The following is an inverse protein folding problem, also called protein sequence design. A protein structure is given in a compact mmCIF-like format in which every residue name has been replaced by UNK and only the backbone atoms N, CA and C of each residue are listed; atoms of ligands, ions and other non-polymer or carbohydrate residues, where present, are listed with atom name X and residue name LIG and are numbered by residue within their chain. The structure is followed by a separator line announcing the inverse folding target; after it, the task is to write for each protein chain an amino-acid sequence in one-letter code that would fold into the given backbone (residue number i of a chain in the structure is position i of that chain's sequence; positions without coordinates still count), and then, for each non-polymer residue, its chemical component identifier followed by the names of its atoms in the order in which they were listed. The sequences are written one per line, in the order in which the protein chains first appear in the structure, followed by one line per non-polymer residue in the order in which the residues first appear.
data_IF_505325743441
#
_entry.id   IF_505325743441
#
_cell.length_a   1.000
_cell.length_b   1.000
_cell.length_c   1.000
_cell.angle_alpha   90.00
_cell.angle_beta   90.00
_cell.angle_gamma   90.00
#
_symmetry.space_group_name_H-M   'P 1'
#
loop_
_entity.id
_entity.type
_entity.pdbx_description
1 polymer ?
#
# COMPACT_ATOMS: atom_id res chain seq x y z
N UNK A 1 96.59 9.19 14.46
CA UNK A 1 95.50 10.33 14.99
C UNK A 1 93.93 10.57 15.32
N UNK A 2 93.63 9.67 15.40
CA UNK A 2 92.29 9.96 16.87
C UNK A 2 90.64 10.51 16.20
N UNK A 3 89.86 10.22 16.08
CA UNK A 3 88.76 10.09 16.60
C UNK A 3 87.41 8.98 16.55
N UNK A 4 87.12 8.96 17.84
CA UNK A 4 85.97 8.32 18.29
C UNK A 4 84.92 9.02 17.52
N UNK A 5 83.95 8.42 17.34
CA UNK A 5 82.86 8.36 17.21
C UNK A 5 81.55 7.30 17.24
N UNK A 6 80.42 7.97 18.03
CA UNK A 6 79.63 7.14 19.35
C UNK A 6 78.40 6.52 18.55
N UNK A 7 78.10 5.19 19.13
CA UNK A 7 76.67 4.62 18.92
C UNK A 7 75.78 5.46 18.93
N UNK A 8 74.56 5.72 18.58
CA UNK A 8 73.32 6.11 18.99
C UNK A 8 72.40 4.74 18.20
N UNK A 9 72.12 4.34 19.15
CA UNK A 9 70.82 3.56 19.15
C UNK A 9 69.64 3.81 19.50
N UNK A 10 68.71 3.97 17.86
CA UNK A 10 67.21 4.52 18.02
C UNK A 10 66.63 3.24 18.78
N UNK A 11 66.38 3.33 19.78
CA UNK A 11 64.59 2.88 20.40
C UNK A 11 63.73 2.68 19.30
N UNK A 12 63.11 2.09 18.01
CA UNK A 12 62.12 1.68 17.59
C UNK A 12 60.86 1.73 18.63
N UNK A 13 59.76 2.82 18.54
CA UNK A 13 58.69 2.10 19.93
C UNK A 13 58.04 1.66 18.51
N UNK A 14 57.20 0.49 20.17
CA UNK A 14 56.09 -0.03 18.58
C UNK A 14 54.74 0.34 18.79
N UNK A 15 54.08 1.13 17.48
CA UNK A 15 53.24 1.69 17.09
C UNK A 15 52.00 0.62 17.39
N UNK A 16 50.91 0.90 18.57
CA UNK A 16 50.08 0.18 18.69
C UNK A 16 49.28 0.13 17.62
N UNK A 17 48.19 -0.76 17.80
CA UNK A 17 47.36 -1.20 16.99
C UNK A 17 45.83 0.54 16.64
N UNK A 18 46.13 0.21 15.36
CA UNK A 18 45.22 1.93 15.65
C UNK A 18 44.09 1.56 15.42
N UNK A 19 43.25 2.30 16.38
CA UNK A 19 41.24 2.48 16.47
C UNK A 19 40.64 2.89 15.55
N UNK A 20 41.10 2.31 14.14
CA UNK A 20 40.25 2.98 12.64
C UNK A 20 39.04 2.17 13.41
N UNK A 21 38.97 0.47 13.25
CA UNK A 21 38.25 -0.79 13.26
C UNK A 21 37.04 -0.41 13.52
N UNK A 22 36.48 0.43 15.00
CA UNK A 22 35.83 0.29 15.48
C UNK A 22 34.62 1.51 15.10
N UNK A 23 35.07 2.40 13.97
CA UNK A 23 33.75 3.77 13.70
C UNK A 23 33.51 2.95 12.14
N UNK A 24 34.05 2.29 11.47
CA UNK A 24 33.42 1.84 10.47
C UNK A 24 32.19 0.26 10.31
N UNK A 25 32.28 -0.20 11.26
CA UNK A 25 31.42 -1.09 12.04
C UNK A 25 30.29 -0.26 12.54
N UNK A 26 30.26 0.73 13.44
CA UNK A 26 28.98 1.64 13.69
C UNK A 26 28.49 2.45 12.94
N UNK A 27 29.11 2.69 11.76
CA UNK A 27 28.40 3.59 10.51
C UNK A 27 27.35 2.52 9.59
N UNK A 28 28.62 1.49 9.48
CA UNK A 28 28.04 0.50 8.79
C UNK A 28 26.07 -0.08 9.86
N UNK A 29 26.20 -0.07 10.51
CA UNK A 29 25.23 -0.79 11.43
C UNK A 29 23.96 0.36 11.28
N UNK A 30 24.13 2.32 11.31
CA UNK A 30 23.32 2.80 11.44
C UNK A 30 22.68 3.08 9.95
N UNK A 31 23.94 2.70 9.08
CA UNK A 31 23.11 2.62 7.84
C UNK A 31 21.76 1.67 7.31
N UNK A 32 22.44 0.32 8.30
CA UNK A 32 21.48 -0.56 8.22
C UNK A 32 19.86 -0.28 8.65
N UNK A 33 20.14 0.15 9.73
CA UNK A 33 19.34 0.45 10.59
C UNK A 33 18.28 1.43 9.88
N UNK A 34 18.99 2.51 9.32
CA UNK A 34 18.07 3.51 8.75
C UNK A 34 17.39 2.75 7.30
N UNK A 35 17.97 2.22 7.03
CA UNK A 35 17.13 1.64 5.37
C UNK A 35 16.34 0.67 5.83
N UNK A 36 16.21 0.02 6.87
CA UNK A 36 15.18 -0.78 7.41
C UNK A 36 14.42 0.08 8.04
N UNK A 37 14.55 1.00 8.61
CA UNK A 37 13.18 2.21 9.15
C UNK A 37 12.88 2.54 7.50
N UNK A 38 13.76 2.86 7.00
CA UNK A 38 12.92 3.59 5.58
C UNK A 38 11.94 3.19 4.94
N UNK A 39 12.37 1.16 4.77
CA UNK A 39 11.50 0.36 3.90
C UNK A 39 10.41 0.09 4.87
N UNK A 40 10.80 -0.16 6.37
CA UNK A 40 9.27 -0.89 7.15
C UNK A 40 7.95 0.86 7.02
N UNK A 41 8.62 2.12 6.70
CA UNK A 41 7.93 3.67 6.86
C UNK A 41 7.36 3.57 5.68
N UNK A 42 7.75 3.14 4.59
CA UNK A 42 7.71 3.11 3.07
C UNK A 42 6.02 1.70 2.58
N UNK A 43 6.37 0.78 3.40
CA UNK A 43 5.14 -0.04 3.14
C UNK A 43 3.97 0.09 4.15
N UNK A 44 4.14 1.56 5.54
CA UNK A 44 3.42 1.92 6.22
C UNK A 44 2.17 2.75 5.51
N UNK A 45 2.96 3.75 4.85
CA UNK A 45 2.52 4.81 3.65
C UNK A 45 1.63 4.26 3.18
N UNK A 46 2.63 2.85 2.07
CA UNK A 46 0.82 2.24 1.38
C UNK A 46 -0.04 1.80 1.42
N UNK A 47 -0.13 1.55 2.99
CA UNK A 47 -1.49 0.48 3.60
C UNK A 47 -2.48 1.50 3.44
N UNK A 48 -2.80 2.50 3.46
CA UNK A 48 -3.82 3.72 3.09
C UNK A 48 -4.12 3.70 1.84
N UNK A 49 -3.17 3.47 0.95
CA UNK A 49 -3.51 3.87 -0.55
C UNK A 49 -4.83 3.30 -1.17
N UNK A 50 -4.84 1.80 -1.23
CA UNK A 50 -6.31 1.48 -1.99
C UNK A 50 -7.12 1.87 -1.45
N UNK A 51 -7.78 1.92 0.12
CA UNK A 51 -8.64 2.34 0.75
C UNK A 51 -9.08 4.18 0.23
N UNK A 52 -7.85 5.03 0.64
CA UNK A 52 -7.94 6.27 -0.16
C UNK A 52 -8.45 6.37 -1.54
N UNK A 53 -8.33 5.63 -2.10
CA UNK A 53 -8.68 5.54 -4.09
C UNK A 53 -9.99 5.23 -4.13
N UNK A 54 -10.29 3.95 -3.06
CA UNK A 54 -11.73 3.64 -3.58
C UNK A 54 -12.51 5.09 -2.47
N UNK A 55 -12.47 5.44 -1.97
CA UNK A 55 -13.15 6.05 -0.99
C UNK A 55 -13.14 7.59 -2.04
N UNK A 56 -12.41 8.17 -2.50
CA UNK A 56 -11.91 9.36 -3.61
C UNK A 56 -12.95 9.23 -4.63
N UNK A 57 -12.91 7.86 -5.29
CA UNK A 57 -14.18 7.52 -6.19
C UNK A 57 -15.17 7.11 -6.01
N UNK A 58 -15.70 7.30 -4.44
CA UNK A 58 -16.94 6.97 -4.02
C UNK A 58 -17.58 8.54 -3.78
N UNK A 59 -16.71 9.41 -3.25
CA UNK A 59 -17.14 10.51 -2.88
C UNK A 59 -17.25 11.51 -3.97
N UNK A 60 -16.29 11.14 -4.82
CA UNK A 60 -16.32 12.16 -6.36
C UNK A 60 -17.91 11.81 -7.08
N UNK A 61 -18.42 10.14 -6.59
CA UNK A 61 -19.32 10.14 -7.88
C UNK A 61 -20.46 11.05 -7.84
N UNK A 62 -21.16 11.82 -8.96
CA UNK A 62 -22.40 12.63 -8.97
C UNK A 62 -23.90 11.88 -8.90
N UNK A 63 -24.63 11.93 -8.64
CA UNK A 63 -25.75 11.83 -9.03
C UNK A 63 -26.13 10.87 -10.01
N UNK A 64 -26.74 9.83 -10.75
CA UNK A 64 -26.89 9.33 -11.72
C UNK A 64 -25.69 8.64 -13.03
N UNK A 65 -24.28 8.97 -12.22
CA UNK A 65 -23.49 7.72 -12.87
C UNK A 65 -23.21 6.70 -11.76
N UNK A 66 -22.79 5.56 -12.32
CA UNK A 66 -22.71 4.40 -11.29
C UNK A 66 -21.33 3.58 -12.17
N UNK A 67 -20.29 3.40 -11.38
CA UNK A 67 -19.46 1.93 -11.58
C UNK A 67 -19.65 0.85 -12.16
N UNK A 68 -19.05 -0.35 -12.84
CA UNK A 68 -19.36 -1.31 -13.28
C UNK A 68 -18.17 -2.08 -12.76
N UNK A 69 -17.07 -1.39 -13.12
CA UNK A 69 -15.57 -2.12 -12.79
C UNK A 69 -14.28 -0.79 -12.27
N UNK A 70 -14.19 -1.22 -11.27
CA UNK A 70 -13.21 -0.54 -10.73
C UNK A 70 -11.64 -1.73 -10.21
N UNK A 71 -10.34 -1.36 -11.03
CA UNK A 71 -9.38 -2.19 -11.14
C UNK A 71 -8.32 -1.01 -10.59
N UNK A 72 -7.94 -1.49 -9.19
CA UNK A 72 -6.39 -0.96 -9.30
C UNK A 72 -4.95 -2.45 -9.13
N UNK A 73 -4.27 -1.80 -9.42
CA UNK A 73 -2.82 -2.99 -10.21
C UNK A 73 -1.52 -1.99 -9.57
N UNK A 74 -0.94 -1.96 -8.39
CA UNK A 74 -0.18 -1.47 -8.02
C UNK A 74 0.40 0.24 -8.45
N UNK A 75 -0.62 1.16 -7.95
CA UNK A 75 -0.73 2.27 -8.13
C UNK A 75 -1.60 2.62 -9.32
N UNK A 76 -1.96 2.03 -10.16
CA UNK A 76 -2.82 2.15 -11.27
C UNK A 76 -4.00 1.88 -11.25
N UNK A 77 -4.77 3.10 -11.62
CA UNK A 77 -6.59 2.85 -11.62
C UNK A 77 -7.31 3.14 -12.61
N UNK A 78 -7.87 2.19 -12.89
CA UNK A 78 -8.41 1.67 -14.15
C UNK A 78 -10.30 1.90 -13.85
N UNK A 79 -11.01 2.82 -14.35
CA UNK A 79 -12.28 2.66 -13.88
C UNK A 79 -13.19 2.60 -14.96
N UNK A 80 -14.63 1.53 -15.16
CA UNK A 80 -15.67 1.84 -15.90
C UNK A 80 -16.79 2.68 -15.25
N UNK A 81 -17.49 2.96 -16.12
CA UNK A 81 -19.31 3.11 -15.27
C UNK A 81 -20.03 3.23 -16.62
N UNK A 82 -21.54 4.15 -16.27
CA UNK A 82 -22.42 4.61 -16.72
C UNK A 82 -22.70 5.77 -15.98
N UNK A 83 -23.06 6.56 -16.89
CA UNK A 83 -23.28 8.24 -17.00
C UNK A 83 -25.07 8.23 -17.91
N UNK A 84 -25.65 9.02 -17.33
CA UNK A 84 -27.05 9.36 -17.97
C UNK A 84 -27.01 10.23 -19.26
N UNK A 85 -25.72 11.13 -19.15
CA UNK A 85 -25.02 12.49 -20.01
C UNK A 85 -23.55 12.33 -20.33
N UNK A 86 -22.92 12.93 -21.21
CA UNK A 86 -21.67 13.37 -20.58
C UNK A 86 -21.15 14.46 -19.57
N UNK A 87 -22.00 15.66 -19.90
CA UNK A 87 -21.95 16.33 -18.55
C UNK A 87 -21.73 16.17 -17.62
N UNK A 88 -22.41 14.47 -16.92
CA UNK A 88 -22.57 13.73 -15.73
C UNK A 88 -20.63 13.32 -15.58
N UNK A 89 -20.35 12.79 -16.81
CA UNK A 89 -18.80 12.03 -16.68
C UNK A 89 -17.91 13.04 -16.77
N UNK A 90 -18.29 14.23 -17.27
CA UNK A 90 -17.15 15.43 -17.47
C UNK A 90 -17.27 16.14 -15.97
N UNK A 91 -18.42 16.27 -15.01
CA UNK A 91 -18.29 16.57 -13.84
C UNK A 91 -17.79 15.41 -12.81
N UNK A 92 -17.86 14.15 -13.19
CA UNK A 92 -17.21 12.98 -12.66
C UNK A 92 -15.45 13.84 -12.30
N UNK A 93 -15.09 13.15 -13.65
CA UNK A 93 -13.64 13.90 -13.88
C UNK A 93 -13.21 14.71 -13.49
N UNK A 94 -13.80 16.40 -13.43
CA UNK A 94 -13.37 17.51 -12.51
C UNK A 94 -12.84 17.16 -11.32
N UNK A 95 -14.16 16.30 -10.50
CA UNK A 95 -13.84 15.74 -9.15
C UNK A 95 -12.89 14.83 -8.71
N UNK A 96 -12.19 14.18 -9.94
CA UNK A 96 -11.14 13.14 -9.34
C UNK A 96 -10.26 14.00 -9.58
N UNK A 97 -9.63 14.81 -10.59
CA UNK A 97 -8.49 15.20 -10.66
C UNK A 97 -8.21 16.62 -9.35
N UNK A 98 -9.33 17.12 -8.74
CA UNK A 98 -9.38 17.44 -7.31
C UNK A 98 -9.10 16.76 -6.14
N UNK A 99 -9.05 15.38 -6.36
CA UNK A 99 -8.72 13.91 -5.56
C UNK A 99 -7.29 14.27 -4.78
N UNK A 100 -7.46 14.16 -3.48
CA UNK A 100 -5.98 13.77 -2.68
C UNK A 100 -5.45 12.59 -3.41
N UNK A 101 -6.21 11.36 -3.12
CA UNK A 101 -5.53 10.04 -3.82
C UNK A 101 -5.06 9.84 -5.25
N UNK A 102 -5.28 10.66 -6.01
CA UNK A 102 -5.31 10.49 -7.59
C UNK A 102 -4.57 11.79 -8.23
N UNK A 103 -3.89 10.80 -9.33
CA UNK A 103 -3.38 12.11 -10.33
C UNK A 103 -3.20 10.99 -11.62
N UNK A 104 -3.00 12.40 -13.15
CA UNK A 104 -3.08 11.82 -13.68
C UNK A 104 -4.67 11.25 -14.52
N UNK A 105 -5.52 11.78 -14.24
CA UNK A 105 -6.85 11.49 -14.29
C UNK A 105 -7.13 11.55 -15.52
N UNK A 106 -7.52 10.57 -16.58
CA UNK A 106 -7.79 10.97 -18.19
C UNK A 106 -8.70 9.86 -18.46
N UNK A 107 -9.47 10.34 -19.46
CA UNK A 107 -10.84 10.08 -19.86
C UNK A 107 -9.93 9.25 -21.24
N UNK A 108 -10.35 8.03 -21.34
CA UNK A 108 -9.78 6.45 -22.42
C UNK A 108 -10.99 6.62 -23.62
N UNK A 109 -12.35 6.59 -22.83
CA UNK A 109 -13.17 6.35 -23.89
C UNK A 109 -14.69 6.77 -23.18
N UNK A 110 -15.43 7.25 -24.44
CA UNK A 110 -17.03 7.49 -23.95
C UNK A 110 -17.57 7.33 -25.36
N UNK A 111 -18.81 6.16 -24.65
CA UNK A 111 -19.54 6.06 -26.02
C UNK A 111 -21.09 5.97 -25.45
N UNK A 112 -22.10 6.19 -26.16
CA UNK A 112 -23.56 6.16 -26.18
C UNK A 112 -23.89 4.33 -26.06
N UNK A 113 -24.83 3.94 -25.11
CA UNK A 113 -24.62 3.04 -24.83
C UNK A 113 -26.93 3.48 -24.71
N UNK A 114 -27.44 2.34 -25.02
CA UNK A 114 -28.97 1.98 -24.70
C UNK A 114 -29.01 0.88 -23.37
N UNK A 115 -29.37 0.99 -22.20
CA UNK A 115 -29.49 0.60 -21.34
C UNK A 115 -30.90 0.57 -21.04
N UNK A 116 -31.82 -0.48 -20.51
CA UNK A 116 -32.87 -0.36 -20.21
C UNK A 116 -33.73 0.28 -20.75
N UNK A 117 -33.56 0.64 -22.48
CA UNK A 117 -34.40 1.46 -23.25
C UNK A 117 -33.99 3.25 -23.44
N UNK A 118 -33.06 2.89 -22.16
CA UNK A 118 -32.23 5.09 -22.02
C UNK A 118 -31.29 5.01 -22.48
N UNK A 119 -31.07 5.73 -23.40
CA UNK A 119 -29.53 6.42 -23.71
C UNK A 119 -28.57 6.80 -22.49
N UNK A 120 -27.36 6.03 -22.45
CA UNK A 120 -26.38 6.39 -21.49
C UNK A 120 -25.29 6.49 -22.23
N UNK A 121 -24.55 7.22 -21.31
CA UNK A 121 -22.78 7.36 -21.59
C UNK A 121 -22.04 5.97 -20.66
N UNK A 122 -21.17 5.33 -21.64
CA UNK A 122 -20.74 4.09 -20.99
C UNK A 122 -19.04 4.82 -21.37
N UNK A 123 -18.70 5.00 -19.81
CA UNK A 123 -17.48 5.65 -20.00
C UNK A 123 -16.14 5.01 -19.42
N UNK A 124 -14.79 5.20 -19.55
CA UNK A 124 -13.58 4.15 -19.07
C UNK A 124 -12.88 5.29 -18.88
N UNK A 125 -12.33 5.38 -17.78
CA UNK A 125 -11.34 6.41 -17.34
C UNK A 125 -10.07 5.56 -16.38
N UNK A 126 -9.11 6.29 -16.24
CA UNK A 126 -7.30 5.84 -15.97
C UNK A 126 -7.11 6.55 -15.15
N UNK A 127 -6.28 6.41 -14.15
CA UNK A 127 -5.76 7.28 -12.90
C UNK A 127 -4.38 6.98 -12.65
N UNK A 128 -3.64 7.39 -11.92
CA UNK A 128 -2.51 6.76 -10.56
C UNK A 128 -2.93 7.21 -9.31
N UNK A 129 -2.97 6.39 -8.80
CA UNK A 129 -2.46 6.55 -7.21
C UNK A 129 -1.46 6.97 -7.06
N UNK A 130 -1.97 8.25 -6.13
CA UNK A 130 -0.64 9.35 -5.60
C UNK A 130 0.23 8.91 -4.52
N UNK A 131 1.40 8.74 -4.61
CA UNK A 131 2.10 7.94 -3.49
C UNK A 131 1.91 8.94 -2.32
N UNK A 132 1.63 8.32 -1.19
CA UNK A 132 1.10 9.44 0.37
C UNK A 132 2.34 10.41 0.64
N UNK A 133 3.38 10.52 -0.28
CA UNK A 133 4.41 10.52 0.17
C UNK A 133 4.76 10.15 1.56
N UNK A 134 6.48 9.74 1.84
CA UNK A 134 6.98 9.73 3.09
C UNK A 134 6.45 10.49 4.35
N UNK A 135 5.35 9.79 4.95
CA UNK A 135 5.03 10.81 6.19
C UNK A 135 5.42 10.54 6.62
N UNK A 136 7.03 10.77 7.15
CA UNK A 136 7.85 11.57 8.11
C UNK A 136 7.42 11.48 9.02
N UNK A 137 7.85 10.49 9.88
CA UNK A 137 8.11 10.12 11.53
C UNK A 137 8.97 12.25 11.80
N UNK A 138 8.40 12.60 13.21
CA UNK A 138 9.06 13.96 13.16
C UNK A 138 10.82 14.11 12.93
N UNK A 139 11.43 14.76 12.62
CA UNK A 139 13.24 15.04 12.26
C UNK A 139 13.53 15.00 13.53
N UNK A 140 14.19 14.10 14.21
CA UNK A 140 15.07 14.21 15.00
C UNK A 140 15.03 12.71 16.13
N UNK A 141 14.07 12.13 15.86
CA UNK A 141 14.15 10.49 16.82
C UNK A 141 15.31 9.57 16.01
N UNK A 142 15.78 8.89 16.58
CA UNK A 142 16.91 8.19 16.49
C UNK A 142 16.05 6.93 15.84
N UNK A 143 16.70 6.33 14.68
CA UNK A 143 16.49 5.15 13.77
C UNK A 143 16.34 3.92 14.71
N UNK A 144 17.05 3.75 16.09
CA UNK A 144 16.55 2.28 16.84
C UNK A 144 15.72 2.51 17.54
N UNK A 145 14.95 3.95 17.76
CA UNK A 145 13.73 4.05 18.72
C UNK A 145 12.78 4.50 17.99
N UNK A 146 12.94 4.67 16.49
CA UNK A 146 11.58 4.40 15.79
C UNK A 146 11.67 2.92 15.11
N UNK A 147 12.24 2.08 14.49
CA UNK A 147 12.59 0.78 14.38
C UNK A 147 11.76 -0.13 15.59
N UNK A 148 11.89 0.13 16.76
CA UNK A 148 11.13 -0.31 18.21
C UNK A 148 9.88 0.15 17.99
N UNK A 149 9.04 1.44 17.96
CA UNK A 149 8.05 1.22 17.09
C UNK A 149 7.01 0.36 15.86
N UNK A 150 7.93 0.60 15.24
CA UNK A 150 7.95 0.63 14.11
C UNK A 150 7.71 -1.17 13.96
N UNK A 151 8.30 -2.10 14.82
CA UNK A 151 8.38 -3.28 14.61
C UNK A 151 7.10 -3.63 15.53
N UNK A 152 6.67 -3.18 16.09
CA UNK A 152 5.63 -3.05 17.17
C UNK A 152 4.25 -3.78 16.02
N UNK A 153 3.99 -2.97 15.20
CA UNK A 153 3.03 -3.03 13.75
C UNK A 153 3.97 -4.29 12.97
N UNK A 154 4.51 -4.96 12.97
CA UNK A 154 4.85 -6.25 12.51
C UNK A 154 5.21 -7.40 13.09
N UNK A 155 4.32 -8.48 12.93
CA UNK A 155 4.23 -9.47 14.48
C UNK A 155 5.41 -10.34 13.88
N UNK A 156 5.89 -11.33 15.15
CA UNK A 156 7.32 -12.20 15.24
C UNK A 156 7.04 -13.03 14.18
N UNK A 157 5.85 -13.70 13.87
CA UNK A 157 5.36 -14.77 13.08
C UNK A 157 3.72 -14.59 12.55
N UNK A 158 3.06 -15.31 12.07
CA UNK A 158 2.27 -15.74 11.36
C UNK A 158 1.77 -16.76 11.11
N UNK A 159 0.46 -17.12 11.91
CA UNK A 159 -0.48 -18.50 11.74
C UNK A 159 -1.34 -17.89 10.23
N UNK A 160 -0.98 -18.72 9.44
CA UNK A 160 -2.01 -18.29 7.95
C UNK A 160 -4.05 -18.63 8.73
N UNK A 161 -4.30 -19.61 9.91
CA UNK A 161 -5.43 -19.96 10.87
C UNK A 161 -5.57 -18.34 11.35
N UNK A 162 -4.80 -17.50 11.88
CA UNK A 162 -5.01 -16.28 12.36
C UNK A 162 -5.56 -15.25 11.50
N UNK A 163 -4.39 -14.87 10.40
CA UNK A 163 -4.54 -13.98 9.45
C UNK A 163 -6.19 -14.41 8.58
N UNK A 164 -6.84 -15.54 8.58
CA UNK A 164 -7.93 -15.89 7.88
C UNK A 164 -9.20 -15.66 9.42
N UNK A 165 -8.74 -15.85 10.33
CA UNK A 165 -10.26 -15.18 11.31
C UNK A 165 -10.18 -14.03 11.16
N UNK A 166 -9.11 -13.31 11.40
CA UNK A 166 -8.91 -11.95 11.52
C UNK A 166 -9.80 -10.94 9.83
N UNK A 167 -9.43 -11.22 8.56
CA UNK A 167 -9.99 -11.20 7.83
C UNK A 167 -11.59 -11.89 7.44
N UNK A 168 -11.97 -12.45 7.79
CA UNK A 168 -13.01 -13.24 7.89
C UNK A 168 -14.27 -12.27 9.20
N UNK A 169 -13.67 -12.00 10.20
CA UNK A 169 -14.10 -11.05 11.10
C UNK A 169 -15.07 -9.46 10.59
N UNK A 170 -13.45 -8.95 10.18
CA UNK A 170 -13.60 -7.96 9.22
C UNK A 170 -14.46 -8.04 8.36
N UNK A 171 -14.60 -9.23 8.03
CA UNK A 171 -15.38 -8.94 6.50
C UNK A 171 -17.15 -9.25 6.97
N UNK A 172 -17.44 -9.59 8.05
CA UNK A 172 -18.35 -10.20 9.15
C UNK A 172 -19.06 -8.59 9.33
N UNK A 173 -18.27 -7.68 9.96
CA UNK A 173 -18.15 -6.67 10.55
C UNK A 173 -18.46 -5.21 9.67
N UNK A 174 -18.01 -5.57 8.22
CA UNK A 174 -18.06 -5.01 7.06
C UNK A 174 -19.56 -5.03 6.49
N UNK A 175 -20.09 -5.90 6.99
CA UNK A 175 -21.34 -6.80 5.91
C UNK A 175 -21.25 -7.13 5.01
N UNK A 176 -19.63 -7.88 4.46
CA UNK A 176 -19.47 -8.51 3.61
C UNK A 176 -19.40 -9.98 3.27
N UNK A 177 -19.93 -10.93 2.57
CA UNK A 177 -19.36 -12.48 2.27
C UNK A 177 -17.93 -12.60 1.32
N UNK A 178 -17.51 -13.34 2.44
CA UNK A 178 -16.14 -13.71 2.21
C UNK A 178 -16.61 -15.03 1.17
N UNK A 179 -16.37 -15.02 0.24
CA UNK A 179 -16.35 -16.35 -1.24
C UNK A 179 -15.50 -17.43 -0.73
N UNK A 180 -14.19 -16.56 -1.37
CA UNK A 180 -12.94 -17.51 -1.41
C UNK A 180 -11.62 -16.61 -0.36
N UNK A 181 -10.90 -17.36 0.35
CA UNK A 181 -9.66 -17.45 1.13
C UNK A 181 -8.30 -18.25 -0.02
N UNK A 182 -7.33 -17.34 -0.15
CA UNK A 182 -6.55 -18.09 -1.11
C UNK A 182 -5.06 -17.64 -0.34
N UNK A 183 -4.58 -18.28 0.72
CA UNK A 183 -3.17 -18.35 1.21
C UNK A 183 -2.23 -17.88 0.00
N UNK A 184 -0.95 -17.17 -0.49
CA UNK A 184 0.04 -17.66 -1.41
C UNK A 184 1.06 -18.02 -1.03
N UNK A 185 1.93 -17.67 -1.51
CA UNK A 185 3.63 -17.92 -1.18
C UNK A 185 3.93 -17.34 -0.28
N UNK A 186 4.95 -17.57 0.89
CA UNK A 186 5.46 -16.66 1.70
C UNK A 186 6.85 -16.45 0.95
N UNK A 187 6.69 -14.52 1.12
CA UNK A 187 8.59 -14.80 0.10
C UNK A 187 9.02 -13.22 0.93
N UNK A 188 10.31 -14.00 1.14
CA UNK A 188 11.26 -13.66 2.47
C UNK A 188 11.87 -12.61 1.74
N UNK A 189 11.92 -11.26 2.46
CA UNK A 189 12.35 -10.17 1.99
C UNK A 189 13.44 -9.81 3.13
N UNK A 190 14.74 -8.66 2.40
CA UNK A 190 15.64 -8.20 3.21
C UNK A 190 15.25 -8.13 5.21
N UNK A 191 14.01 -7.20 5.04
CA UNK A 191 14.03 -6.73 6.45
C UNK A 191 12.94 -7.15 7.30
N UNK A 192 11.63 -7.39 6.14
CA UNK A 192 10.71 -8.65 6.49
C UNK A 192 10.11 -9.33 5.65
N UNK A 193 9.82 -10.95 6.08
CA UNK A 193 8.69 -11.65 4.74
C UNK A 193 7.38 -10.94 4.75
N UNK A 194 7.04 -11.65 3.93
CA UNK A 194 5.59 -11.21 3.07
C UNK A 194 4.70 -12.54 2.80
N UNK A 195 3.68 -12.56 3.51
CA UNK A 195 2.65 -13.42 2.97
C UNK A 195 1.78 -12.50 1.97
N UNK A 196 1.20 -13.11 0.53
CA UNK A 196 0.37 -12.97 0.11
C UNK A 196 -0.90 -13.63 0.60
N UNK A 197 -1.91 -12.88 0.17
CA UNK A 197 -3.43 -13.07 0.18
C UNK A 197 -4.20 -12.94 -1.00
N UNK A 198 -5.07 -13.60 -1.17
CA UNK A 198 -5.82 -13.41 -2.27
C UNK A 198 -7.67 -14.07 -1.56
N UNK A 199 -7.97 -12.53 -2.10
CA UNK A 199 -9.65 -12.75 -0.62
C UNK A 199 -10.79 -12.29 -2.17
N UNK A 200 -11.73 -13.25 -2.14
CA UNK A 200 -12.51 -12.65 -3.14
C UNK A 200 -13.80 -12.66 -1.92
N UNK A 201 -14.35 -11.42 -2.05
CA UNK A 201 -15.51 -10.70 -1.41
C UNK A 201 -16.89 -10.29 -2.13
N UNK A 202 -18.19 -10.34 -1.86
CA UNK A 202 -19.23 -10.24 -2.19
C UNK A 202 -20.17 -9.15 -1.35
N UNK A 203 -21.06 -8.25 -1.54
CA UNK A 203 -21.76 -7.46 -0.91
C UNK A 203 -21.99 -6.41 -1.25
N UNK A 204 -22.26 -4.80 -0.77
CA UNK A 204 -21.98 -3.43 -1.46
C UNK A 204 -21.27 -2.62 -1.25
N UNK A 205 -21.08 -1.50 -1.95
CA UNK A 205 -19.98 -1.02 -2.43
C UNK A 205 -19.51 0.18 -1.61
N UNK A 206 -20.87 0.34 -0.40
CA UNK A 206 -20.04 0.74 0.68
C UNK A 206 -19.41 -0.07 2.11
N UNK A 207 -20.01 -0.76 2.17
CA UNK A 207 -19.61 -2.18 2.62
C UNK A 207 -18.04 -2.42 2.13
N UNK A 208 -17.95 -2.33 0.89
CA UNK A 208 -16.24 -2.85 0.78
C UNK A 208 -15.39 -1.77 1.01
N UNK A 209 -16.23 -0.51 1.10
CA UNK A 209 -15.01 0.42 1.53
C UNK A 209 -14.90 0.83 2.80
N UNK A 210 -15.59 0.33 3.84
CA UNK A 210 -15.77 -0.32 5.54
C UNK A 210 -14.46 -1.15 5.05
N UNK A 211 -14.92 -2.66 4.53
CA UNK A 211 -13.47 -3.32 4.61
C UNK A 211 -12.50 -3.29 4.32
N UNK A 212 -11.98 -2.18 2.85
CA UNK A 212 -10.54 -1.69 2.77
C UNK A 212 -10.14 -0.83 3.70
N UNK A 213 -11.07 0.12 4.33
CA UNK A 213 -10.55 0.91 5.55
C UNK A 213 -10.36 0.35 7.03
N UNK A 214 -10.76 -1.02 7.12
CA UNK A 214 -11.18 -1.83 8.48
C UNK A 214 -9.35 -2.30 8.60
N UNK A 215 -9.24 -2.94 6.78
CA UNK A 215 -7.94 -3.59 6.46
C UNK A 215 -6.42 -2.24 6.98
N UNK A 216 -6.67 -1.16 6.40
CA UNK A 216 -5.90 -0.62 6.65
C UNK A 216 -5.31 0.16 8.25
N UNK A 217 -6.85 -0.15 9.23
CA UNK A 217 -6.80 0.07 10.40
C UNK A 217 -6.10 -1.18 11.48
N UNK A 218 -5.92 -2.10 10.94
CA UNK A 218 -5.59 -3.44 11.50
C UNK A 218 -4.02 -3.07 12.26
N UNK A 219 -4.45 -4.25 13.55
CA UNK A 219 -2.90 -3.98 14.49
C UNK A 219 -1.54 -4.45 13.22
N UNK A 220 -2.21 -5.78 12.46
CA UNK A 220 -0.90 -5.65 11.47
C UNK A 220 -0.98 -5.33 10.14
N UNK A 221 0.39 -5.25 9.82
CA UNK A 221 0.38 -4.22 8.13
C UNK A 221 0.11 -5.11 7.32
N UNK A 222 -0.82 -4.52 7.07
CA UNK A 222 -1.72 -5.12 4.88
C UNK A 222 -1.46 -3.98 4.08
N UNK A 223 -1.17 -4.43 3.37
CA UNK A 223 -0.89 -3.51 1.84
C UNK A 223 -1.57 -4.05 1.00
N UNK A 224 -2.68 -3.30 0.42
CA UNK A 224 -3.61 -4.08 -1.13
C UNK A 224 -2.46 -3.42 -2.63
N UNK A 225 -1.89 -4.97 -3.06
CA UNK A 225 -1.36 -4.80 -3.89
C UNK A 225 -2.51 -4.22 -5.08
N UNK A 226 -3.63 -5.34 -5.22
CA UNK A 226 -4.18 -4.87 -6.00
C UNK A 226 -5.56 -5.39 -6.01
N UNK A 227 -6.84 -4.75 -6.47
CA UNK A 227 -8.44 -4.88 -6.02
C UNK A 227 -9.15 -4.83 -7.66
N UNK A 228 -9.93 -6.07 -8.06
CA UNK A 228 -11.16 -5.89 -8.80
C UNK A 228 -11.97 -6.12 -8.09
N UNK A 229 -12.82 -4.64 -8.52
CA UNK A 229 -14.36 -4.82 -8.22
C UNK A 229 -15.27 -4.82 -9.43
N UNK A 230 -16.15 -5.55 -9.23
CA UNK A 230 -16.84 -5.57 -10.89
C UNK A 230 -18.66 -5.83 -10.24
N UNK A 231 -19.74 -5.19 -10.68
CA UNK A 231 -21.10 -5.34 -10.17
C UNK A 231 -21.32 -6.14 -10.98
N UNK A 232 -22.29 -7.25 -10.52
CA UNK A 232 -22.83 -8.53 -10.56
C UNK A 232 -23.78 -8.01 -12.09
N UNK A 233 -24.89 -6.90 -12.10
CA UNK A 233 -25.02 -6.53 -12.77
C UNK A 233 -24.95 -4.86 -13.33
N UNK A 234 -24.32 -4.95 -14.38
CA UNK A 234 -23.81 -3.66 -14.50
C UNK A 234 -24.80 -2.32 -15.28
N UNK A 235 -25.93 -2.76 -15.14
CA UNK A 235 -27.08 -1.99 -15.59
C UNK A 235 -27.96 -1.00 -14.07
N UNK A 236 -27.46 -1.86 -12.87
CA UNK A 236 -28.03 -1.00 -12.07
C UNK A 236 -27.12 -0.32 -10.55
N UNK A 237 -27.32 0.69 -10.67
CA UNK A 237 -26.45 1.79 -9.87
C UNK A 237 -26.45 0.85 -8.38
N UNK A 238 -27.49 0.04 -7.72
CA UNK A 238 -27.27 -0.57 -6.67
C UNK A 238 -27.01 -2.28 -6.87
N UNK A 239 -26.57 -2.43 -7.69
CA UNK A 239 -26.40 -3.88 -7.87
C UNK A 239 -24.74 -4.06 -6.79
N UNK A 240 -24.96 -5.63 -6.32
CA UNK A 240 -24.40 -5.80 -4.95
C UNK A 240 -22.69 -6.16 -5.99
N UNK A 241 -21.61 -5.86 -5.49
CA UNK A 241 -20.51 -6.15 -6.23
C UNK A 241 -19.80 -7.46 -6.08
N UNK A 242 -19.09 -8.19 -6.93
CA UNK A 242 -17.90 -8.90 -6.34
C UNK A 242 -16.45 -8.09 -6.43
N UNK A 243 -15.75 -8.71 -5.51
CA UNK A 243 -14.11 -7.73 -5.65
C UNK A 243 -13.23 -9.28 -5.32
N UNK A 244 -11.93 -8.90 -5.76
CA UNK A 244 -10.92 -9.64 -5.66
C UNK A 244 -9.74 -8.87 -5.11
N UNK A 245 -9.67 -9.50 -4.20
CA UNK A 245 -8.42 -8.38 -3.13
C UNK A 245 -7.16 -9.84 -3.58
N UNK A 246 -6.00 -8.79 -3.89
CA UNK A 246 -4.40 -9.45 -2.83
C UNK A 246 -4.45 -8.54 -2.71
N UNK A 247 -3.76 -8.51 -1.14
CA UNK A 247 -2.78 -7.97 -0.36
C UNK A 247 -1.79 -8.71 0.46
N UNK A 248 -0.79 -8.17 0.63
CA UNK A 248 0.41 -9.09 1.29
C UNK A 248 0.10 -8.61 3.03
N UNK A 249 0.63 -9.05 3.48
CA UNK A 249 0.83 -9.35 5.22
C UNK A 249 1.95 -8.78 5.41
N UNK A 250 2.99 -8.24 6.18
CA UNK A 250 4.59 -8.10 6.79
C UNK A 250 4.52 -8.95 7.98
N UNK A 251 6.07 -9.60 8.24
CA UNK A 251 6.43 -9.80 9.59
C UNK A 251 7.61 -9.96 9.75
N UNK A 252 8.47 -10.11 11.23
CA UNK A 252 9.52 -9.70 11.11
C UNK A 252 9.97 -11.47 11.63
N UNK A 253 11.24 -11.93 10.91
CA UNK A 253 11.56 -13.22 10.98
C UNK A 253 12.26 -13.50 12.52
#
# INVERSE_FOLDING_TARGET
MICLGACFALMACPSGPSSSDHSSSGQNEAAVLERKVEHIEGLLALRSVASGVLNDLNSALPDRVWLTEVAYDTGKVQVKGNALSNDLVADYLSRLEGSPSLTNVALRSSATKIIRGRESQEFALEALARDPGRALAPAGTPPAVRLEELEKALPARQDTADVLRELQRLALDSGLKMTRFAPGAEVPGEFASALAVSIDVSGDRTELGRYLHGLSVLSRLWVVERFSIKAVTGEDPRSPVRASITAKTYFVR
#
